data_IF_863340653577
#
_entry.id   IF_863340653577
#
_cell.length_a   1.000
_cell.length_b   1.000
_cell.length_c   1.000
_cell.angle_alpha   90.00
_cell.angle_beta   90.00
_cell.angle_gamma   90.00
#
_symmetry.space_group_name_H-M   'P 1'
#
loop_
_entity.id
_entity.type
_entity.pdbx_description
1 polymer ?
#
# COMPACT_ATOMS: atom_id res chain seq x y z
N UNK A 1 -12.68 -11.93 -5.07
CA UNK A 1 -12.06 -12.93 -4.34
C UNK A 1 -11.03 -13.58 -5.25
N UNK A 2 -11.21 -13.97 -6.66
CA UNK A 2 -10.34 -14.78 -7.36
C UNK A 2 -9.02 -13.83 -7.92
N UNK A 3 -9.58 -13.06 -8.17
CA UNK A 3 -8.98 -11.62 -8.53
C UNK A 3 -7.73 -10.98 -7.77
N UNK A 4 -8.16 -11.09 -6.13
CA UNK A 4 -7.42 -10.31 -5.18
C UNK A 4 -6.41 -11.44 -5.11
N UNK A 5 -6.44 -12.51 -4.79
CA UNK A 5 -5.43 -13.76 -4.98
C UNK A 5 -3.88 -13.58 -5.78
N UNK A 6 -5.17 -13.33 -7.25
CA UNK A 6 -3.46 -12.93 -8.38
C UNK A 6 -3.15 -11.71 -8.26
N UNK A 7 -3.35 -10.99 -7.56
CA UNK A 7 -3.16 -9.40 -7.01
C UNK A 7 -1.72 -9.17 -6.10
N UNK A 8 -1.93 -10.70 -5.14
CA UNK A 8 -0.84 -11.16 -3.95
C UNK A 8 0.41 -11.32 -4.48
N UNK A 9 0.52 -11.38 -6.10
CA UNK A 9 2.08 -11.44 -6.04
C UNK A 9 2.44 -13.20 -6.01
N UNK A 10 3.25 -13.35 -7.12
CA UNK A 10 4.09 -14.98 -6.44
C UNK A 10 5.30 -14.30 -6.19
N UNK A 11 5.79 -14.79 -4.90
CA UNK A 11 6.93 -14.50 -4.39
C UNK A 11 8.35 -14.77 -5.11
N UNK A 12 8.58 -15.14 -5.92
CA UNK A 12 9.59 -15.82 -6.21
C UNK A 12 10.47 -15.03 -6.94
N UNK A 13 10.62 -14.16 -7.78
CA UNK A 13 11.82 -12.99 -8.32
C UNK A 13 11.62 -11.71 -8.54
N UNK A 14 10.54 -10.86 -8.43
CA UNK A 14 10.48 -9.50 -8.13
C UNK A 14 10.99 -8.96 -7.47
N UNK A 15 12.09 -7.36 -7.48
CA UNK A 15 12.25 -6.81 -6.57
C UNK A 15 11.12 -5.82 -5.58
N UNK A 16 11.24 -6.01 -4.46
CA UNK A 16 10.21 -5.89 -3.56
C UNK A 16 10.16 -4.31 -3.64
N UNK A 17 9.14 -4.04 -3.82
CA UNK A 17 8.43 -2.71 -3.70
C UNK A 17 9.00 -1.55 -3.25
N UNK A 18 9.22 -1.66 -1.54
CA UNK A 18 10.24 -1.52 -0.71
C UNK A 18 11.51 -0.99 -1.16
N UNK A 19 12.23 -1.76 -2.54
CA UNK A 19 13.62 -1.62 -2.62
C UNK A 19 13.07 -0.77 -4.92
N UNK A 20 12.40 -0.34 -5.15
CA UNK A 20 12.74 0.46 -5.82
C UNK A 20 12.41 1.57 -6.14
N UNK A 21 12.18 1.96 -4.91
CA UNK A 21 12.09 3.65 -4.41
C UNK A 21 12.65 3.72 -3.49
N UNK A 22 13.86 4.61 -2.88
CA UNK A 22 14.40 5.70 -2.09
C UNK A 22 13.34 5.94 -0.93
N UNK A 23 12.50 5.05 -0.15
CA UNK A 23 11.05 5.72 0.17
C UNK A 23 11.90 6.30 1.83
N UNK A 24 13.49 6.43 2.18
CA UNK A 24 14.11 6.68 3.17
C UNK A 24 14.46 8.65 3.02
N UNK A 25 14.54 8.97 1.66
CA UNK A 25 14.34 10.30 1.58
C UNK A 25 14.07 10.80 1.46
N UNK A 26 12.27 10.41 1.47
CA UNK A 26 11.09 11.19 1.49
C UNK A 26 10.79 11.90 3.42
N UNK A 27 10.75 13.17 3.50
CA UNK A 27 10.66 13.48 4.61
C UNK A 27 9.88 13.30 5.88
N UNK A 28 10.23 13.50 7.08
CA UNK A 28 9.01 12.70 8.15
C UNK A 28 7.82 13.46 7.78
N UNK A 29 6.63 12.69 7.59
CA UNK A 29 5.27 12.60 7.42
C UNK A 29 4.92 12.82 5.97
N UNK A 30 5.48 12.48 5.29
CA UNK A 30 5.48 12.53 3.81
C UNK A 30 4.69 11.17 3.40
N UNK A 31 3.08 12.07 2.54
CA UNK A 31 2.56 11.04 2.27
C UNK A 31 2.28 9.81 1.00
N UNK A 32 2.21 8.60 1.22
CA UNK A 32 2.45 7.97 -0.46
C UNK A 32 1.24 7.62 -0.50
N UNK A 33 0.60 8.22 -1.99
CA UNK A 33 -0.33 7.40 -2.52
C UNK A 33 -0.02 5.94 -3.54
N UNK A 34 -1.03 5.08 -3.19
CA UNK A 34 -1.49 3.68 -3.57
C UNK A 34 -2.37 3.41 -4.33
N UNK A 35 -2.23 3.79 -5.74
CA UNK A 35 -3.29 3.94 -6.64
C UNK A 35 -3.38 2.26 -7.31
N UNK A 36 -4.97 2.08 -7.51
CA UNK A 36 -4.86 0.00 -7.24
C UNK A 36 -4.24 -0.10 -6.50
N UNK A 37 -4.04 -0.36 -5.05
CA UNK A 37 -3.58 -0.78 -4.36
C UNK A 37 -4.22 -1.99 -3.33
N UNK A 38 -5.65 -2.15 -3.94
CA UNK A 38 -6.36 -3.43 -3.30
C UNK A 38 -7.13 -3.02 -1.57
N UNK A 39 -6.26 -3.65 -1.32
CA UNK A 39 -6.45 -4.01 0.70
C UNK A 39 -5.20 -3.68 1.08
N UNK A 40 -4.05 -2.66 0.18
CA UNK A 40 -3.04 -2.28 0.67
C UNK A 40 -2.20 -2.99 1.13
N UNK A 41 -1.78 -4.15 1.07
CA UNK A 41 -0.63 -5.03 1.47
C UNK A 41 0.63 -4.60 1.29
N UNK A 42 0.77 -4.13 -0.26
CA UNK A 42 2.39 -3.08 -0.25
C UNK A 42 2.54 -2.30 0.50
N UNK A 43 1.14 -0.91 0.91
CA UNK A 43 1.29 -0.03 1.61
C UNK A 43 2.09 0.00 3.28
N UNK A 44 1.31 -1.38 3.86
CA UNK A 44 1.86 -1.67 4.99
C UNK A 44 2.62 -2.02 5.38
N UNK A 45 3.46 -3.15 4.31
CA UNK A 45 4.63 -3.69 4.14
C UNK A 45 5.96 -2.01 4.15
N UNK A 46 5.61 -1.32 2.89
CA UNK A 46 6.46 -0.48 2.69
C UNK A 46 6.29 0.29 4.39
N UNK A 47 5.19 0.64 4.94
CA UNK A 47 5.04 1.71 6.28
C UNK A 47 5.94 0.76 7.38
N UNK A 48 5.89 -0.74 7.28
CA UNK A 48 6.96 -1.05 8.36
C UNK A 48 8.58 -1.33 8.17
N UNK A 49 8.67 -0.73 7.12
CA UNK A 49 10.41 -0.55 6.67
C UNK A 49 10.67 0.81 6.98
N UNK A 50 9.03 1.61 6.94
CA UNK A 50 9.38 3.41 6.57
C UNK A 50 8.45 3.90 7.42
N UNK A 51 8.39 3.91 8.90
CA UNK A 51 7.37 4.32 9.83
C UNK A 51 7.05 5.95 9.58
N UNK A 52 8.15 6.59 9.05
CA UNK A 52 8.05 7.96 9.09
C UNK A 52 6.77 8.57 8.06
N UNK A 53 6.74 7.88 7.23
CA UNK A 53 5.81 7.70 6.16
C UNK A 53 4.25 7.74 6.50
N UNK A 54 3.18 7.88 6.03
CA UNK A 54 1.84 7.79 5.99
C UNK A 54 0.98 7.24 3.98
N UNK A 55 0.19 6.67 4.65
CA UNK A 55 -0.13 5.93 2.87
C UNK A 55 -1.48 6.22 3.16
N UNK A 56 -2.30 6.56 1.79
CA UNK A 56 -3.74 6.66 1.17
C UNK A 56 -3.22 5.62 0.02
N UNK A 57 -4.28 4.41 0.03
CA UNK A 57 -4.70 3.91 -0.21
C UNK A 57 -5.75 3.81 -1.07
N UNK A 58 -5.77 4.07 -2.76
CA UNK A 58 -6.83 4.21 -3.56
C UNK A 58 -7.46 3.06 -4.57
N UNK A 59 -8.31 2.62 -4.56
CA UNK A 59 -8.97 1.61 -5.43
C UNK A 59 -10.90 1.85 -5.44
N UNK A 60 -11.04 0.91 -5.94
CA UNK A 60 -12.33 0.84 -6.66
C UNK A 60 -13.59 0.66 -5.21
N UNK A 61 -14.78 1.66 -4.88
CA UNK A 61 -15.80 1.52 -3.79
C UNK A 61 -15.95 -0.38 -3.61
N UNK A 62 -15.97 -1.37 -4.01
CA UNK A 62 -15.73 -2.80 -3.96
C UNK A 62 -14.58 -3.47 -3.50
N UNK A 63 -13.74 -2.74 -3.59
CA UNK A 63 -12.38 -3.27 -2.88
C UNK A 63 -12.05 -3.24 -1.34
N UNK A 64 -12.22 -1.53 -1.11
CA UNK A 64 -12.11 -0.89 -0.07
C UNK A 64 -13.17 -1.35 1.10
N UNK A 65 -14.68 -1.19 0.23
CA UNK A 65 -15.56 -1.37 1.51
C UNK A 65 -15.28 -2.72 1.93
N UNK A 66 -15.27 -2.50 3.69
CA UNK A 66 -14.79 -3.01 4.69
C UNK A 66 -13.85 -3.46 5.17
N UNK A 67 -12.80 -2.45 4.37
CA UNK A 67 -11.56 -2.48 4.88
C UNK A 67 -11.23 -1.27 5.87
N UNK A 68 -10.47 -1.44 7.02
CA UNK A 68 -10.59 -0.30 7.95
C UNK A 68 -9.38 0.50 7.69
N UNK A 69 -9.18 1.79 8.14
CA UNK A 69 -8.44 2.63 8.31
C UNK A 69 -7.56 2.13 9.16
N UNK A 70 -6.17 2.84 9.32
CA UNK A 70 -5.01 2.77 10.05
C UNK A 70 -4.66 4.33 10.55
N UNK A 71 -4.00 4.56 12.05
CA UNK A 71 -3.48 5.41 12.33
C UNK A 71 -2.46 6.01 11.12
N UNK A 72 -1.56 5.18 10.42
CA UNK A 72 -0.88 5.74 9.25
C UNK A 72 -1.33 5.07 7.42
N UNK A 73 -2.48 4.65 7.86
CA UNK A 73 -2.74 4.05 6.36
C UNK A 73 -4.09 4.23 6.33
N UNK A 74 -4.85 5.14 5.07
CA UNK A 74 -5.91 6.06 4.69
C UNK A 74 -6.62 4.96 3.72
N UNK A 75 -8.07 4.25 3.81
CA UNK A 75 -8.32 3.65 2.88
C UNK A 75 -9.26 4.93 2.08
N UNK A 76 -9.48 5.00 0.55
CA UNK A 76 -9.78 5.96 -0.13
C UNK A 76 -10.34 5.54 -1.29
N UNK A 77 -11.69 5.76 -1.85
CA UNK A 77 -12.44 5.66 -2.89
C UNK A 77 -11.42 6.69 -3.83
N UNK A 78 -11.75 5.85 -5.27
CA UNK A 78 -11.27 7.08 -6.69
C UNK A 78 -12.49 6.73 -7.37
#
# INVERSE_FOLDING_TARGET
RRFDLGMGGTEATKPLVEEMFDFSSLPEGSTVVDVGGGRGHLSRRVLQKHPHLRFIVQDLPAVIHGVEDTDKVTMMEH
#
